data_IF_027238649497
#
_entry.id   IF_027238649497
#
_cell.length_a   1.000
_cell.length_b   1.000
_cell.length_c   1.000
_cell.angle_alpha   90.00
_cell.angle_beta   90.00
_cell.angle_gamma   90.00
#
_symmetry.space_group_name_H-M   'P 1'
#
loop_
_entity.id
_entity.type
_entity.pdbx_description
1 polymer ?
#
# COMPACT_ATOMS: atom_id res chain seq x y z
N UNK A 1 -4.98 -26.81 13.27
CA UNK A 1 -3.81 -25.13 14.03
C UNK A 1 -5.14 -24.21 14.63
N UNK A 2 -4.87 -24.08 15.89
CA UNK A 2 -6.10 -22.87 16.57
C UNK A 2 -5.78 -21.76 16.67
N UNK A 3 -7.19 -21.41 16.32
CA UNK A 3 -7.11 -20.10 15.83
C UNK A 3 -7.28 -18.90 17.09
N UNK A 4 -7.61 -19.78 18.47
CA UNK A 4 -7.68 -19.23 19.61
C UNK A 4 -6.41 -17.78 19.75
N UNK A 5 -5.20 -17.65 19.25
CA UNK A 5 -4.93 -17.10 19.41
C UNK A 5 -4.54 -15.72 18.86
N UNK A 6 -5.52 -15.92 17.60
CA UNK A 6 -5.95 -14.21 17.48
C UNK A 6 -6.31 -13.49 18.18
N UNK A 7 -5.81 -12.22 18.12
CA UNK A 7 -6.46 -10.85 18.88
C UNK A 7 -8.02 -10.88 18.45
N UNK A 8 -8.49 -10.46 18.92
CA UNK A 8 -10.50 -10.33 18.89
C UNK A 8 -10.85 -8.56 19.20
N UNK A 9 -9.48 -8.35 19.97
CA UNK A 9 -10.12 -7.16 21.20
C UNK A 9 -10.92 -5.78 20.28
N UNK A 10 -10.92 -5.08 21.27
CA UNK A 10 -11.66 -3.40 20.89
C UNK A 10 -11.33 -2.82 20.14
N UNK A 11 -9.54 -3.33 20.13
CA UNK A 11 -8.60 -1.98 19.83
C UNK A 11 -8.93 -1.36 17.75
N UNK A 12 -9.86 -2.64 17.85
CA UNK A 12 -10.27 -2.67 15.86
C UNK A 12 -11.89 -2.43 15.55
N UNK A 13 -11.87 -1.36 15.14
CA UNK A 13 -13.60 -0.77 15.01
C UNK A 13 -14.22 -1.59 13.78
N UNK A 14 -14.36 -2.96 14.22
CA UNK A 14 -14.92 -3.78 13.05
C UNK A 14 -16.55 -3.06 12.26
N UNK A 15 -17.39 -2.61 13.00
CA UNK A 15 -18.08 -1.75 12.22
C UNK A 15 -17.63 -1.05 10.83
N UNK A 16 -16.16 -0.63 10.42
CA UNK A 16 -15.77 -0.09 9.17
C UNK A 16 -15.06 -1.45 8.86
N UNK A 17 -15.00 -2.68 8.88
CA UNK A 17 -14.78 -3.55 7.89
C UNK A 17 -15.81 -3.94 7.82
N UNK A 18 -16.65 -4.70 7.85
CA UNK A 18 -17.82 -5.41 7.56
C UNK A 18 -18.33 -4.67 6.45
N UNK A 19 -18.54 -5.43 5.30
CA UNK A 19 -19.05 -5.22 3.94
C UNK A 19 -18.25 -3.98 2.91
N UNK A 20 -16.96 -3.75 3.79
CA UNK A 20 -16.08 -2.96 2.73
C UNK A 20 -14.34 -3.22 2.74
N UNK A 21 -13.78 -4.38 3.98
CA UNK A 21 -12.62 -4.42 3.54
C UNK A 21 -12.75 -6.19 3.79
N UNK A 22 -13.35 -7.03 4.98
CA UNK A 22 -12.94 -8.42 4.92
C UNK A 22 -14.39 -9.04 5.15
N UNK A 23 -14.93 -10.01 4.69
CA UNK A 23 -15.82 -11.03 4.82
C UNK A 23 -15.50 -12.22 6.03
N UNK A 24 -16.18 -12.45 6.46
CA UNK A 24 -16.18 -13.97 7.97
C UNK A 24 -14.90 -13.52 8.37
N UNK A 25 -14.99 -12.41 9.04
CA UNK A 25 -14.21 -11.93 10.10
C UNK A 25 -14.01 -13.00 11.24
N UNK A 26 -12.53 -13.24 11.59
CA UNK A 26 -12.82 -13.96 13.34
C UNK A 26 -11.46 -13.47 13.79
N UNK A 27 -11.08 -12.19 13.49
CA UNK A 27 -10.17 -11.07 14.40
C UNK A 27 -8.91 -10.68 13.82
N UNK A 28 -8.14 -10.28 14.04
CA UNK A 28 -7.03 -9.41 13.19
C UNK A 28 -5.54 -10.04 13.32
N UNK A 29 -4.47 -9.68 12.44
CA UNK A 29 -3.23 -9.54 12.74
C UNK A 29 -2.54 -8.24 12.90
N UNK A 30 -2.42 -8.10 14.59
CA UNK A 30 -1.12 -6.75 14.54
C UNK A 30 0.40 -7.02 14.03
N UNK A 31 0.45 -6.18 13.36
CA UNK A 31 2.38 -5.67 12.37
C UNK A 31 2.82 -4.59 14.12
N UNK A 32 3.84 -4.80 14.10
CA UNK A 32 4.79 -3.82 14.83
C UNK A 32 5.34 -2.65 13.82
N UNK A 33 4.54 -1.48 13.99
CA UNK A 33 4.67 -0.50 13.49
C UNK A 33 5.81 0.73 13.89
N UNK A 34 7.15 0.61 13.21
CA UNK A 34 8.37 1.37 13.19
C UNK A 34 7.88 2.84 12.84
N UNK A 35 8.76 4.02 12.73
CA UNK A 35 8.18 5.39 12.49
C UNK A 35 10.16 5.91 12.12
N UNK A 36 10.41 6.04 10.42
CA UNK A 36 11.26 6.30 9.78
C UNK A 36 11.78 8.03 9.56
N UNK A 37 12.73 9.01 9.76
CA UNK A 37 12.89 10.10 10.11
C UNK A 37 13.51 10.98 10.87
N UNK A 38 13.79 12.46 10.42
CA UNK A 38 13.40 13.11 9.73
C UNK A 38 13.59 12.73 8.18
N UNK A 39 13.13 12.52 7.15
CA UNK A 39 12.94 12.38 5.91
C UNK A 39 13.26 14.15 5.48
N UNK A 40 13.99 14.61 4.86
CA UNK A 40 13.35 15.97 4.23
C UNK A 40 13.47 15.90 2.38
N UNK A 41 12.13 16.03 1.77
CA UNK A 41 11.75 15.51 0.83
C UNK A 41 10.67 16.79 -0.25
N UNK A 42 11.05 17.33 -1.50
CA UNK A 42 10.65 18.80 -1.57
C UNK A 42 10.23 19.99 -0.52
N UNK A 43 11.48 19.96 0.15
CA UNK A 43 11.57 21.15 1.35
C UNK A 43 11.00 20.82 2.22
N UNK A 44 10.01 19.79 2.51
CA UNK A 44 9.08 19.35 3.59
C UNK A 44 9.59 18.17 4.13
N UNK A 45 9.36 18.13 5.64
CA UNK A 45 9.90 17.28 6.41
C UNK A 45 9.14 16.70 6.93
N UNK A 46 9.34 14.71 6.47
CA UNK A 46 8.08 13.66 6.81
C UNK A 46 8.95 12.66 7.61
N UNK A 47 7.89 12.14 8.19
CA UNK A 47 8.24 10.51 9.26
C UNK A 47 7.76 10.04 8.39
N UNK A 48 8.00 8.80 7.98
CA UNK A 48 7.38 7.49 7.40
C UNK A 48 7.03 6.41 8.53
N UNK A 49 5.65 6.39 8.54
CA UNK A 49 4.97 4.72 9.22
C UNK A 49 5.37 3.64 8.33
N UNK A 50 6.13 2.57 9.04
CA UNK A 50 6.58 1.39 8.20
C UNK A 50 5.79 0.21 9.16
N UNK A 51 5.26 -0.38 8.72
CA UNK A 51 4.67 -1.83 9.26
C UNK A 51 5.60 -2.83 9.03
N UNK A 52 6.20 -3.87 9.83
CA UNK A 52 6.91 -4.88 9.30
C UNK A 52 7.38 -5.50 10.13
N UNK A 53 7.65 -6.83 9.83
CA UNK A 53 8.00 -7.81 11.02
C UNK A 53 9.76 -8.28 10.84
N UNK A 54 10.29 -7.69 9.75
CA UNK A 54 11.61 -7.68 9.18
C UNK A 54 12.54 -7.06 10.38
N UNK A 55 13.23 -7.68 10.28
CA UNK A 55 14.52 -6.66 11.53
C UNK A 55 15.36 -6.28 11.10
N UNK A 56 15.81 -4.98 11.35
CA UNK A 56 16.69 -4.13 10.85
C UNK A 56 16.44 -2.98 9.79
N UNK A 57 14.88 -3.13 9.12
CA UNK A 57 14.34 -2.53 7.84
C UNK A 57 14.34 -1.61 7.76
N UNK A 58 13.82 -1.10 9.42
CA UNK A 58 13.23 0.02 9.77
C UNK A 58 14.57 1.21 9.92
N UNK A 59 15.57 0.51 10.83
CA UNK A 59 16.62 1.16 11.16
C UNK A 59 17.65 1.38 10.32
N UNK A 60 17.45 -0.17 9.17
CA UNK A 60 18.61 0.08 7.89
C UNK A 60 18.02 1.79 6.87
N UNK A 61 16.53 2.07 7.12
CA UNK A 61 15.98 2.64 6.20
C UNK A 61 15.87 4.08 7.06
N UNK A 62 16.15 3.95 8.37
CA UNK A 62 15.92 4.89 9.23
C UNK A 62 17.34 5.90 8.69
N UNK A 63 18.76 5.55 8.61
CA UNK A 63 19.88 5.79 8.62
C UNK A 63 19.98 6.17 7.21
N UNK A 64 19.74 5.76 6.04
CA UNK A 64 19.08 6.58 4.62
C UNK A 64 18.77 7.81 4.94
N UNK A 65 17.56 8.13 5.19
CA UNK A 65 16.43 8.80 5.60
C UNK A 65 17.38 9.95 6.09
N UNK A 66 18.14 10.01 7.15
CA UNK A 66 19.17 10.76 7.78
C UNK A 66 20.23 11.14 6.71
N UNK A 67 20.79 10.42 5.86
CA UNK A 67 21.76 11.01 5.57
C UNK A 67 21.26 11.56 4.08
N UNK A 68 19.96 11.55 3.53
CA UNK A 68 19.44 12.09 2.84
C UNK A 68 19.32 13.58 3.25
N UNK A 69 18.44 13.60 4.02
CA UNK A 69 18.01 14.97 4.59
C UNK A 69 19.27 16.20 5.11
N UNK A 70 20.60 15.01 5.85
CA UNK A 70 21.54 16.24 5.88
C UNK A 70 22.43 16.14 4.62
N UNK A 71 21.95 15.82 3.82
CA UNK A 71 22.73 16.21 2.46
C UNK A 71 21.61 17.37 1.74
N UNK A 72 21.18 18.08 2.43
CA UNK A 72 20.22 18.82 1.38
C UNK A 72 18.81 18.29 1.19
N UNK A 73 18.34 16.90 1.35
CA UNK A 73 17.12 16.59 1.14
C UNK A 73 16.99 15.96 -0.06
N UNK A 74 15.89 15.49 -0.74
CA UNK A 74 15.93 14.86 -2.42
C UNK A 74 14.41 15.70 -3.18
N UNK A 75 14.70 15.33 -3.70
CA UNK A 75 13.07 16.02 -4.49
C UNK A 75 13.05 15.17 -5.81
N UNK A 76 11.41 14.89 -5.17
CA UNK A 76 10.80 13.93 -6.21
C UNK A 76 9.66 14.83 -6.82
N UNK A 77 9.18 14.15 -8.11
CA UNK A 77 7.58 14.92 -8.61
C UNK A 77 7.08 13.51 -9.61
N UNK A 78 5.52 13.72 -9.73
CA UNK A 78 4.73 12.57 -9.94
C UNK A 78 4.63 12.86 -12.02
N UNK A 79 5.75 12.04 -12.37
CA UNK A 79 5.55 12.18 -14.15
C UNK A 79 3.93 11.55 -14.62
N UNK A 80 3.22 10.62 -13.54
CA UNK A 80 2.21 10.08 -14.19
C UNK A 80 1.27 9.94 -13.28
N UNK A 81 0.05 9.75 -13.12
CA UNK A 81 -0.93 9.38 -12.07
C UNK A 81 -1.98 8.38 -13.17
N UNK A 82 -2.58 7.83 -12.71
CA UNK A 82 -3.73 7.05 -13.72
C UNK A 82 -3.84 5.54 -13.15
N UNK A 83 -4.73 5.01 -13.02
CA UNK A 83 -5.61 3.83 -12.82
C UNK A 83 -5.62 2.81 -14.20
N UNK A 84 -5.39 1.47 -14.60
CA UNK A 84 -5.81 1.09 -15.13
C UNK A 84 -6.98 0.16 -15.24
N UNK A 85 -7.91 -0.38 -16.00
CA UNK A 85 -8.87 -1.43 -15.90
C UNK A 85 -8.80 -1.95 -17.76
N UNK A 86 -8.33 -3.60 -17.47
CA UNK A 86 -8.47 -4.03 -19.16
C UNK A 86 -9.58 -5.08 -18.39
N UNK A 87 -11.30 -4.99 -19.17
CA UNK A 87 -12.02 -6.13 -19.29
C UNK A 87 -11.76 -7.07 -20.57
N UNK A 88 -12.30 -8.67 -20.14
CA UNK A 88 -11.94 -8.93 -21.32
C UNK A 88 -13.48 -9.51 -22.32
N UNK A 89 -13.72 -9.13 -23.38
CA UNK A 89 -14.77 -9.03 -23.74
C UNK A 89 -14.37 -10.04 -24.79
N UNK A 90 -16.06 -10.83 -25.36
CA UNK A 90 -15.54 -11.79 -26.66
C UNK A 90 -16.74 -11.42 -27.29
N UNK A 91 -16.35 -11.70 -28.76
CA UNK A 91 -17.57 -11.04 -29.96
C UNK A 91 -17.44 -12.76 -30.18
N UNK A 92 -18.52 -12.51 -31.28
CA UNK A 92 -18.76 -14.09 -32.34
C UNK A 92 -17.84 -14.78 -33.37
N UNK A 93 -16.55 -13.66 -33.36
CA UNK A 93 -15.74 -14.04 -34.54
C UNK A 93 -14.90 -13.21 -34.41
N UNK A 94 -13.38 -13.28 -34.99
CA UNK A 94 -12.38 -12.22 -34.91
C UNK A 94 -12.97 -11.44 -35.45
N UNK A 95 -13.37 -10.81 -36.61
CA UNK A 95 -13.66 -10.04 -37.71
C UNK A 95 -14.67 -8.72 -36.97
N UNK A 96 -15.63 -9.27 -35.76
CA UNK A 96 -16.00 -8.70 -34.80
C UNK A 96 -15.65 -7.77 -33.55
N UNK A 97 -14.60 -8.65 -33.08
CA UNK A 97 -13.48 -8.00 -32.20
C UNK A 97 -12.50 -6.95 -32.96
N UNK A 98 -12.19 -7.21 -33.91
CA UNK A 98 -11.61 -6.42 -35.10
C UNK A 98 -12.04 -5.11 -35.55
N UNK A 99 -13.96 -4.95 -35.70
CA UNK A 99 -14.47 -4.35 -35.56
C UNK A 99 -14.97 -3.08 -34.10
N UNK A 100 -14.64 -3.89 -33.33
CA UNK A 100 -14.59 -3.33 -31.60
C UNK A 100 -13.20 -2.67 -31.72
N UNK A 101 -12.37 -3.05 -32.08
CA UNK A 101 -10.95 -2.43 -32.29
C UNK A 101 -11.16 -0.94 -32.12
N UNK A 102 -11.41 -1.52 -33.92
CA UNK A 102 -11.14 0.36 -34.42
C UNK A 102 -11.96 1.20 -33.99
N UNK A 103 -13.48 0.35 -33.44
CA UNK A 103 -14.10 1.75 -33.32
C UNK A 103 -13.80 2.75 -31.69
N UNK A 104 -13.40 1.84 -30.91
CA UNK A 104 -12.70 1.84 -29.40
C UNK A 104 -11.63 3.27 -29.84
#
# INVERSE_FOLDING_TARGET
RNIDNLPTTPSLDYSKVYGANCEVVVGYVPLPVGLVGPLTLNEETVYVPMATTEGCLVASTNRGAKAITQSGGAQAMIIRDGITRAPCVRLPSAMEAAKLKIWC
#
